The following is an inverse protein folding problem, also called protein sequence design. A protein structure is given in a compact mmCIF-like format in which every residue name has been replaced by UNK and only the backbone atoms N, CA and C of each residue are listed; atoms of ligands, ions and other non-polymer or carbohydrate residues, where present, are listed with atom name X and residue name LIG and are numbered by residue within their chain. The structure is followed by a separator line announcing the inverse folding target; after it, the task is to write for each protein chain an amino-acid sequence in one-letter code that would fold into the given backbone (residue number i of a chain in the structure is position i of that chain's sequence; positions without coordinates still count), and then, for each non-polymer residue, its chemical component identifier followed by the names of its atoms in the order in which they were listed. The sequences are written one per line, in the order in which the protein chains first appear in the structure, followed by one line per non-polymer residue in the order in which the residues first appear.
data_IF_735255081801
#
_entry.id   IF_735255081801
#
_cell.length_a   1.000
_cell.length_b   1.000
_cell.length_c   1.000
_cell.angle_alpha   90.00
_cell.angle_beta   90.00
_cell.angle_gamma   90.00
#
_symmetry.space_group_name_H-M   'P 1'
#
loop_
_entity.id
_entity.type
_entity.pdbx_description
1 polymer ?
#
# COMPACT_ATOMS: atom_id res chain seq x y z
N UNK A 1 -24.38 77.34 5.38
CA UNK A 1 -25.43 77.21 4.95
C UNK A 1 -25.47 75.70 4.00
N UNK A 2 -26.27 74.67 3.79
CA UNK A 2 -25.76 73.46 3.66
C UNK A 2 -26.85 73.30 2.21
N UNK A 3 -26.04 72.80 1.04
CA UNK A 3 -26.75 72.43 -0.09
C UNK A 3 -25.90 71.22 -0.47
N UNK A 4 -25.92 70.29 -0.74
CA UNK A 4 -27.06 69.40 -1.72
C UNK A 4 -26.04 68.17 -2.35
N UNK A 5 -26.49 66.66 -2.04
CA UNK A 5 -26.34 65.97 -2.50
C UNK A 5 -26.87 65.25 -3.96
N UNK A 6 -25.93 64.75 -5.35
CA UNK A 6 -26.14 63.93 -5.86
C UNK A 6 -24.66 62.92 -6.44
N UNK A 7 -24.33 61.99 -6.18
CA UNK A 7 -25.10 60.82 -7.24
C UNK A 7 -24.78 60.77 -8.78
N UNK A 8 -22.96 59.85 -8.37
CA UNK A 8 -22.88 59.05 -9.82
C UNK A 8 -23.06 57.96 -9.86
N UNK A 9 -23.98 57.61 -10.86
CA UNK A 9 -24.46 56.43 -10.98
C UNK A 9 -23.65 55.39 -12.11
N UNK A 10 -23.47 54.34 -11.94
CA UNK A 10 -23.34 53.63 -12.76
C UNK A 10 -22.27 53.34 -13.65
N UNK A 11 -21.12 52.06 -13.25
CA UNK A 11 -21.15 51.09 -14.15
C UNK A 11 -21.38 49.42 -13.31
N UNK A 12 -21.83 49.17 -14.68
CA UNK A 12 -22.82 47.22 -14.03
C UNK A 12 -21.48 46.55 -13.61
N UNK A 13 -22.19 45.46 -13.29
CA UNK A 13 -21.83 44.16 -13.10
C UNK A 13 -20.76 43.50 -14.23
N UNK A 14 -19.47 43.19 -13.50
CA UNK A 14 -19.36 42.24 -13.94
C UNK A 14 -19.26 41.14 -12.68
N UNK A 15 -20.45 40.48 -11.91
CA UNK A 15 -21.02 39.37 -11.08
C UNK A 15 -19.88 38.19 -11.29
N UNK A 16 -18.98 37.91 -10.50
CA UNK A 16 -18.86 36.40 -10.01
C UNK A 16 -18.52 35.38 -11.44
N UNK A 17 -17.10 35.41 -10.88
CA UNK A 17 -16.60 34.21 -11.32
C UNK A 17 -15.84 34.45 -9.75
N UNK A 18 -17.09 34.00 -8.78
CA UNK A 18 -15.88 33.43 -7.61
C UNK A 18 -15.70 31.76 -8.06
N UNK A 19 -14.40 31.47 -8.54
CA UNK A 19 -13.45 30.50 -8.66
C UNK A 19 -13.92 29.72 -7.08
N UNK A 20 -14.60 28.45 -7.34
CA UNK A 20 -15.16 27.67 -6.20
C UNK A 20 -13.45 27.44 -5.48
N UNK A 21 -13.53 27.53 -4.41
CA UNK A 21 -11.88 26.84 -3.92
C UNK A 21 -11.88 25.60 -3.98
N UNK A 22 -10.61 25.13 -4.56
CA UNK A 22 -10.45 23.93 -5.37
C UNK A 22 -10.27 22.72 -4.15
N UNK A 23 -11.43 21.92 -4.09
CA UNK A 23 -11.38 21.07 -3.12
C UNK A 23 -10.37 20.03 -3.23
N UNK A 24 -8.74 19.98 -2.68
CA UNK A 24 -8.48 18.71 -2.27
C UNK A 24 -7.44 18.41 -1.52
N UNK A 25 -6.92 19.53 -0.50
CA UNK A 25 -5.16 19.51 -0.05
C UNK A 25 -4.93 17.99 0.13
N UNK A 26 -4.61 17.00 0.03
CA UNK A 26 -3.97 15.91 0.44
C UNK A 26 -2.65 16.64 0.29
N UNK A 27 -2.12 15.67 2.25
CA UNK A 27 -0.98 16.27 2.65
C UNK A 27 0.15 15.21 1.92
N UNK A 28 1.66 16.00 2.23
CA UNK A 28 2.50 15.11 1.58
C UNK A 28 2.57 13.62 1.45
N UNK A 29 2.05 13.32 3.04
CA UNK A 29 1.63 12.00 3.36
C UNK A 29 0.96 11.02 2.59
N UNK A 30 -0.45 11.12 2.32
CA UNK A 30 -0.73 11.01 1.35
C UNK A 30 -0.88 10.43 -0.04
N UNK A 31 0.28 12.06 -0.44
CA UNK A 31 0.48 11.34 -1.88
C UNK A 31 1.87 10.99 -2.04
N UNK A 32 2.69 10.47 -0.87
CA UNK A 32 3.15 9.51 -1.25
C UNK A 32 2.72 8.21 -0.45
N UNK A 33 1.77 8.00 -0.06
CA UNK A 33 1.14 6.78 0.33
C UNK A 33 0.28 6.01 -1.00
N UNK A 34 -0.49 7.48 -2.19
CA UNK A 34 -0.92 7.32 -3.27
C UNK A 34 -0.37 7.07 -3.86
N UNK A 35 0.94 7.21 -4.38
CA UNK A 35 2.11 6.96 -5.43
C UNK A 35 2.55 5.45 -4.98
N UNK A 36 2.69 5.31 -3.84
CA UNK A 36 3.29 3.78 -3.86
C UNK A 36 1.94 3.03 -4.01
N UNK A 37 0.85 3.20 -3.86
CA UNK A 37 0.02 2.20 -3.96
C UNK A 37 0.16 1.84 -5.58
N UNK A 38 0.28 3.01 -6.35
CA UNK A 38 -0.07 2.85 -7.56
C UNK A 38 1.24 1.68 -8.28
N UNK A 39 2.27 2.48 -7.54
CA UNK A 39 3.43 1.57 -8.34
C UNK A 39 3.21 0.19 -7.86
N UNK A 40 2.76 0.03 -6.99
CA UNK A 40 2.72 -1.88 -6.38
C UNK A 40 1.74 -1.90 -7.48
N UNK A 41 0.80 -1.63 -7.84
CA UNK A 41 0.19 -2.53 -8.97
C UNK A 41 0.60 -2.55 -9.83
N UNK A 42 0.98 -1.13 -10.34
CA UNK A 42 2.55 -1.24 -11.99
C UNK A 42 2.84 -2.40 -11.64
N UNK A 43 3.46 -2.62 -10.69
CA UNK A 43 4.79 -4.02 -10.19
C UNK A 43 4.05 -5.43 -10.62
N UNK A 44 2.77 -5.35 -9.57
CA UNK A 44 2.21 -6.70 -9.81
C UNK A 44 1.61 -7.03 -10.91
N UNK A 45 1.17 -5.71 -11.47
CA UNK A 45 1.22 -6.19 -13.40
C UNK A 45 2.09 -6.45 -14.05
N UNK A 46 2.95 -6.19 -14.05
CA UNK A 46 3.99 -6.51 -14.70
C UNK A 46 4.91 -7.62 -14.75
N UNK A 47 4.36 -8.15 -13.15
CA UNK A 47 4.90 -9.24 -13.00
C UNK A 47 4.17 -10.58 -13.39
N UNK A 48 2.85 -10.22 -13.69
CA UNK A 48 1.73 -11.18 -14.38
C UNK A 48 1.07 -11.80 -13.08
N UNK A 49 -0.17 -12.66 -13.81
CA UNK A 49 -0.98 -13.20 -12.74
C UNK A 49 -0.73 -14.08 -11.63
N UNK A 50 -0.16 -14.11 -11.39
CA UNK A 50 0.70 -15.44 -10.55
C UNK A 50 1.22 -14.24 -9.50
N UNK A 51 1.43 -13.33 -9.78
CA UNK A 51 1.83 -12.37 -8.73
C UNK A 51 0.63 -11.96 -7.76
N UNK A 52 1.14 -11.54 -6.71
CA UNK A 52 -0.17 -11.53 -5.28
C UNK A 52 0.51 -10.70 -4.35
N UNK A 53 1.92 -9.70 -4.10
CA UNK A 53 2.18 -9.88 -3.12
C UNK A 53 1.49 -8.39 -3.04
N UNK A 54 0.81 -7.46 -3.71
CA UNK A 54 0.22 -6.13 -3.53
C UNK A 54 -1.29 -6.89 -3.44
N UNK A 55 -1.41 -7.64 -3.62
CA UNK A 55 -2.76 -7.37 -3.66
C UNK A 55 -3.49 -8.55 -2.49
N UNK A 56 -2.81 -9.63 -1.93
CA UNK A 56 -3.19 -10.45 -0.57
C UNK A 56 -2.06 -9.74 0.84
N UNK A 57 -1.08 -9.00 0.29
CA UNK A 57 -0.32 -7.80 1.42
C UNK A 57 -0.34 -6.66 1.34
N UNK A 58 -0.59 -6.18 0.72
CA UNK A 58 -0.28 -4.30 0.46
C UNK A 58 -1.38 -4.06 1.95
N UNK A 59 -0.84 -2.87 1.68
CA UNK A 59 -1.36 -2.01 3.47
C UNK A 59 -3.05 -1.54 2.94
N UNK A 60 -3.44 -2.00 1.92
CA UNK A 60 -4.82 -1.89 1.63
C UNK A 60 -5.78 -2.99 1.52
N UNK A 61 -5.18 -4.19 2.10
CA UNK A 61 -5.87 -5.17 2.93
C UNK A 61 -6.24 -4.65 4.51
N UNK A 62 -6.94 -5.22 5.24
CA UNK A 62 -7.29 -5.06 6.06
C UNK A 62 -7.05 -6.13 6.80
N UNK A 63 -6.98 -5.78 8.38
CA UNK A 63 -6.43 -7.26 8.94
C UNK A 63 -7.41 -7.98 9.39
N UNK A 64 -8.67 -8.20 9.11
CA UNK A 64 -9.93 -8.96 8.88
C UNK A 64 -9.82 -10.08 7.99
N UNK A 65 -9.62 -9.25 6.35
CA UNK A 65 -9.04 -9.98 5.62
C UNK A 65 -7.58 -11.04 5.72
N UNK A 66 -6.75 -11.03 6.74
CA UNK A 66 -5.53 -11.22 7.13
C UNK A 66 -6.12 -12.16 7.91
N UNK A 67 -6.84 -12.14 8.70
CA UNK A 67 -8.00 -13.03 9.87
C UNK A 67 -8.27 -14.25 9.19
N UNK A 68 -9.32 -14.04 8.41
CA UNK A 68 -10.15 -14.57 7.11
C UNK A 68 -9.05 -15.57 6.65
N UNK A 69 -8.10 -14.97 5.50
CA UNK A 69 -7.40 -15.98 5.16
C UNK A 69 -6.37 -17.16 6.06
N UNK A 70 -6.10 -16.62 7.32
CA UNK A 70 -5.14 -17.58 8.20
C UNK A 70 -6.78 -18.59 8.82
N UNK A 71 -7.69 -18.72 8.85
CA UNK A 71 -8.69 -19.67 9.51
C UNK A 71 -9.27 -20.06 8.59
N UNK A 72 -9.68 -19.61 7.56
CA UNK A 72 -10.69 -19.94 6.16
C UNK A 72 -10.22 -20.17 5.10
N UNK A 73 -8.95 -19.51 4.88
CA UNK A 73 -8.02 -19.52 3.51
C UNK A 73 -8.80 -18.63 2.55
N UNK A 74 -9.68 -18.13 2.75
CA UNK A 74 -10.37 -16.72 1.78
C UNK A 74 -9.22 -15.72 2.02
N UNK A 75 -9.11 -15.43 0.67
CA UNK A 75 -7.72 -14.12 0.18
C UNK A 75 -8.44 -13.29 -0.06
N UNK A 76 -7.50 -11.67 0.40
CA UNK A 76 -7.87 -10.69 0.36
C UNK A 76 -8.60 -9.93 -0.73
N UNK A 77 -8.32 -10.88 -1.86
CA UNK A 77 -8.65 -10.80 -3.43
C UNK A 77 -9.61 -12.12 -3.44
N UNK A 78 -9.92 -12.14 -2.93
CA UNK A 78 -11.34 -13.63 -3.09
C UNK A 78 -11.41 -14.74 -3.78
N UNK A 79 -10.16 -14.96 -3.54
CA UNK A 79 -10.20 -17.13 -3.90
C UNK A 79 -10.16 -17.74 -2.34
N UNK A 80 -10.53 -18.37 -2.44
CA UNK A 80 -10.49 -19.76 -1.59
C UNK A 80 -9.83 -20.67 -1.77
N UNK A 81 -8.03 -20.67 -0.68
CA UNK A 81 -7.38 -21.86 -1.16
C UNK A 81 -7.09 -22.31 0.20
N UNK A 82 -6.05 -22.92 0.92
CA UNK A 82 -5.27 -23.45 1.99
C UNK A 82 -5.50 -22.60 3.04
N UNK A 83 -5.88 -22.86 4.27
CA UNK A 83 -5.10 -22.40 5.46
C UNK A 83 -3.33 -22.13 5.20
N UNK A 84 -3.14 -21.06 5.67
CA UNK A 84 -1.84 -20.25 5.94
C UNK A 84 -1.83 -19.07 6.63
N UNK A 85 -0.54 -19.23 6.66
CA UNK A 85 0.04 -17.60 7.63
C UNK A 85 -0.34 -16.71 7.02
N UNK A 86 -1.20 -15.32 7.14
CA UNK A 86 -1.34 -14.20 6.29
C UNK A 86 -0.73 -12.90 7.28
N UNK A 87 -0.52 -12.17 6.08
CA UNK A 87 0.18 -10.52 6.96
C UNK A 87 0.31 -9.68 5.73
N UNK A 88 -0.12 -8.34 6.40
CA UNK A 88 -0.29 -6.88 5.37
C UNK A 88 1.11 -6.26 6.04
N UNK A 89 1.71 -5.74 5.00
CA UNK A 89 2.41 -4.29 5.44
C UNK A 89 1.32 -3.17 5.84
N UNK A 90 2.20 -2.63 6.87
CA UNK A 90 1.45 -1.19 7.71
C UNK A 90 1.29 0.06 6.58
N UNK A 91 2.13 0.01 5.75
CA UNK A 91 2.31 1.23 4.78
C UNK A 91 2.57 0.32 3.35
N UNK A 92 2.12 1.42 2.29
CA UNK A 92 2.94 0.98 0.58
C UNK A 92 3.79 1.91 0.48
N UNK A 93 4.61 2.71 1.00
CA UNK A 93 5.49 3.18 0.84
C UNK A 93 6.64 2.37 1.68
N UNK A 94 6.40 1.44 2.92
CA UNK A 94 7.20 0.51 3.30
C UNK A 94 7.16 -0.79 2.57
N UNK A 95 6.32 -1.29 1.82
CA UNK A 95 6.29 -2.35 1.02
C UNK A 95 6.96 -2.21 -0.38
N UNK A 96 6.42 -0.87 -0.57
CA UNK A 96 7.45 -0.13 -1.97
C UNK A 96 9.05 -0.41 -1.79
N UNK A 97 9.49 -0.09 -0.50
CA UNK A 97 10.87 0.45 -0.35
C UNK A 97 11.43 -1.39 -0.10
N UNK A 98 10.54 -2.62 0.65
CA UNK A 98 10.93 -3.50 0.69
C UNK A 98 10.88 -4.11 -0.83
N UNK A 99 10.28 -4.14 -1.81
CA UNK A 99 9.83 -4.36 -3.20
C UNK A 99 11.38 -3.72 -3.44
N UNK A 100 11.70 -2.87 -3.54
CA UNK A 100 13.30 -2.26 -4.72
C UNK A 100 13.91 -2.76 -3.89
N UNK A 101 14.17 -3.09 -2.36
CA UNK A 101 15.26 -3.48 -1.59
C UNK A 101 15.71 -5.47 -1.91
N UNK A 102 14.27 -6.01 -2.27
CA UNK A 102 14.35 -7.30 -3.02
C UNK A 102 15.05 -7.70 -4.11
N UNK A 103 14.51 -6.68 -5.12
CA UNK A 103 15.12 -6.48 -6.41
C UNK A 103 16.02 -6.65 -6.48
N UNK A 104 16.95 -5.61 -6.02
CA UNK A 104 18.67 -5.21 -5.64
C UNK A 104 19.14 -6.68 -5.29
N UNK A 105 18.92 -7.17 -4.28
CA UNK A 105 19.48 -8.22 -3.77
C UNK A 105 19.63 -9.18 -4.50
N UNK A 106 18.44 -9.50 -5.45
CA UNK A 106 17.90 -10.28 -6.32
C UNK A 106 18.95 -9.93 -7.83
N UNK A 107 19.12 -9.28 -8.23
CA UNK A 107 19.87 -8.49 -9.14
C UNK A 107 21.39 -8.69 -8.99
N UNK A 108 21.88 -8.34 -7.67
CA UNK A 108 23.24 -9.25 -6.84
C UNK A 108 23.43 -10.48 -6.66
N UNK A 109 22.58 -11.65 -6.44
CA UNK A 109 22.84 -12.58 -5.77
C UNK A 109 22.02 -13.48 -6.61
N UNK A 110 21.42 -13.66 -7.72
CA UNK A 110 20.28 -14.19 -8.06
C UNK A 110 19.38 -14.94 -7.13
N UNK A 111 19.37 -14.74 -5.93
CA UNK A 111 18.65 -15.55 -4.61
C UNK A 111 17.38 -15.27 -5.18
N UNK A 112 16.59 -16.26 -5.31
CA UNK A 112 14.74 -16.25 -5.94
C UNK A 112 13.93 -16.33 -4.44
N UNK A 113 14.99 -17.11 -3.81
CA UNK A 113 13.88 -17.20 -1.76
C UNK A 113 14.90 -16.36 -0.96
N UNK A 114 14.64 -15.85 -0.05
CA UNK A 114 15.09 -15.43 0.87
C UNK A 114 14.18 -14.56 1.85
N UNK A 115 14.85 -14.07 3.25
CA UNK A 115 14.30 -13.22 4.17
C UNK A 115 15.18 -12.45 4.28
N UNK A 116 14.74 -11.22 4.40
CA UNK A 116 15.97 -10.05 5.48
C UNK A 116 14.92 -9.08 6.52
N UNK A 117 15.58 -8.17 7.52
CA UNK A 117 15.07 -7.30 8.70
C UNK A 117 14.88 -6.10 7.63
N UNK A 118 13.76 -5.28 7.72
CA UNK A 118 13.84 -4.09 7.42
C UNK A 118 14.37 -3.03 8.11
N UNK A 119 14.48 -3.15 9.65
CA UNK A 119 15.01 -2.61 10.70
C UNK A 119 13.96 -1.74 11.49
N UNK A 120 12.45 -1.80 10.65
CA UNK A 120 11.53 -1.61 11.60
C UNK A 120 10.39 -2.29 11.45
N UNK A 121 9.44 -2.19 12.55
CA UNK A 121 7.87 -2.63 12.18
C UNK A 121 7.44 -2.54 10.71
N UNK A 122 7.44 -3.49 10.24
CA UNK A 122 6.78 -3.57 8.97
C UNK A 122 5.76 -3.57 8.49
N UNK A 123 5.18 -4.53 9.48
CA UNK A 123 3.95 -5.61 9.20
C UNK A 123 3.07 -6.32 10.30
N UNK A 124 1.80 -6.60 10.12
CA UNK A 124 1.27 -7.48 11.09
C UNK A 124 0.54 -8.58 10.33
N UNK A 125 -0.16 -9.86 11.41
CA UNK A 125 -1.05 -11.01 10.92
C UNK A 125 -0.63 -12.27 11.60
N UNK A 126 -1.72 -13.40 11.07
CA UNK A 126 -1.83 -14.29 11.78
C UNK A 126 -1.41 -15.37 11.30
N UNK A 127 -0.80 -15.89 12.39
CA UNK A 127 0.02 -17.73 12.18
C UNK A 127 -1.48 -18.49 11.69
N UNK A 128 -1.12 -19.30 10.88
CA UNK A 128 -2.25 -20.61 10.71
C UNK A 128 -2.69 -21.07 11.85
N UNK A 129 -4.09 -20.88 11.95
CA UNK A 129 -5.18 -21.36 12.73
C UNK A 129 -4.86 -20.44 14.54
N UNK A 130 -4.13 -19.88 14.52
CA UNK A 130 -3.80 -18.53 15.49
C UNK A 130 -4.76 -17.41 15.44
N UNK A 131 -5.23 -17.37 16.88
CA UNK A 131 -6.01 -16.10 16.61
C UNK A 131 -5.42 -14.66 17.59
N UNK A 132 -3.56 -14.89 17.85
CA UNK A 132 -3.24 -13.63 18.11
C UNK A 132 -2.20 -13.13 17.14
N UNK A 133 -2.25 -11.74 17.22
CA UNK A 133 -1.95 -10.55 16.06
C UNK A 133 -0.28 -10.63 16.31
N UNK A 134 0.33 -10.90 15.26
CA UNK A 134 1.53 -11.18 15.40
C UNK A 134 2.43 -9.94 14.82
N UNK A 135 3.06 -9.31 15.04
CA UNK A 135 3.67 -8.10 14.07
C UNK A 135 5.46 -8.25 14.20
N UNK A 136 6.15 -7.58 12.80
CA UNK A 136 7.57 -8.05 12.53
C UNK A 136 8.05 -6.95 11.51
N UNK A 137 9.57 -7.18 11.66
CA UNK A 137 10.52 -6.35 11.25
C UNK A 137 11.03 -7.19 9.70
N UNK A 138 10.44 -8.26 10.09
CA UNK A 138 11.47 -9.17 8.54
C UNK A 138 10.56 -9.38 7.89
N UNK A 139 10.95 -9.69 6.20
CA UNK A 139 10.19 -9.81 4.96
C UNK A 139 10.80 -10.80 4.33
N UNK A 140 9.44 -11.77 3.98
CA UNK A 140 9.67 -13.07 3.04
C UNK A 140 9.94 -12.69 1.77
N UNK A 141 10.60 -12.94 0.64
CA UNK A 141 10.61 -12.70 -0.25
C UNK A 141 10.93 -13.95 -1.53
N UNK A 142 9.70 -14.20 -2.55
CA UNK A 142 10.11 -15.23 -3.45
C UNK A 142 9.95 -14.73 -4.96
N UNK A 143 10.82 -14.95 -5.86
CA UNK A 143 10.76 -14.59 -6.82
C UNK A 143 10.23 -16.01 -7.76
N UNK A 144 9.75 -16.01 -8.79
CA UNK A 144 9.46 -16.88 -9.70
C UNK A 144 10.09 -17.35 -10.64
N UNK A 145 10.93 -18.45 -11.76
CA UNK A 145 11.39 -18.91 -12.45
C UNK A 145 12.43 -18.17 -12.98
N UNK A 146 11.15 -16.71 -13.79
CA UNK A 146 11.54 -16.10 -14.93
C UNK A 146 12.42 -14.91 -14.25
N UNK A 147 12.27 -14.93 -12.90
CA UNK A 147 13.10 -13.60 -12.20
C UNK A 147 12.11 -12.53 -11.94
N UNK A 148 10.52 -12.88 -11.92
CA UNK A 148 9.54 -11.68 -11.83
C UNK A 148 9.18 -12.00 -10.06
N UNK A 149 8.88 -11.09 -9.75
CA UNK A 149 8.78 -10.89 -8.53
C UNK A 149 6.99 -11.74 -7.68
N UNK A 150 7.25 -13.18 -7.19
CA UNK A 150 5.98 -13.69 -7.09
C UNK A 150 4.96 -13.33 -5.93
N UNK A 151 5.59 -12.62 -4.81
CA UNK A 151 5.20 -12.95 -3.26
C UNK A 151 6.20 -11.55 -2.58
N UNK A 152 5.52 -11.12 -2.06
CA UNK A 152 6.99 -10.72 -0.62
C UNK A 152 5.57 -10.17 0.33
N UNK A 153 5.64 -10.31 1.66
CA UNK A 153 5.18 -10.30 2.46
C UNK A 153 6.11 -10.31 4.23
N UNK A 154 5.42 -9.11 5.26
CA UNK A 154 5.60 -9.20 6.48
C UNK A 154 6.13 -11.24 7.02
N UNK A 155 7.27 -11.34 7.20
CA UNK A 155 7.48 -12.88 8.23
C UNK A 155 6.93 -12.75 9.22
N UNK A 156 5.96 -13.32 9.68
CA UNK A 156 5.54 -12.95 11.40
C UNK A 156 6.24 -14.13 12.09
N UNK A 157 6.65 -14.94 11.20
CA UNK A 157 7.71 -16.19 12.00
C UNK A 157 8.83 -15.84 12.58
N UNK A 158 9.67 -16.16 13.61
CA UNK A 158 10.95 -16.03 14.00
C UNK A 158 11.48 -16.21 12.87
N UNK A 159 13.07 -15.78 12.78
CA UNK A 159 13.66 -16.16 11.63
C UNK A 159 14.60 -17.28 12.51
N UNK A 160 15.06 -18.21 11.49
CA UNK A 160 15.65 -19.44 11.79
C UNK A 160 17.06 -18.85 11.83
#
# INVERSE_FOLDING_TARGET
MDFGRAERTGLGSVAEQVTAPSTTTATLTERLEANAARRLAEIQADAGPSSHFFSRHGAQTSIGQQFDRATTGLTPDGFSGNLVDSSRFLSHRSQLNAVQAAEEIFRRTGKKVFTFDAGYEIGEGFTRSATDLARTTNVRVVFDANGKLKTIFPWIKPLP
#
